data_IF_737723625034
#
_entry.id   IF_737723625034
#
_cell.length_a   1.000
_cell.length_b   1.000
_cell.length_c   1.000
_cell.angle_alpha   90.00
_cell.angle_beta   90.00
_cell.angle_gamma   90.00
#
_symmetry.space_group_name_H-M   'P 1'
#
loop_
_entity.id
_entity.type
_entity.pdbx_description
1 polymer ?
#
# COMPACT_ATOMS: atom_id res chain seq x y z
N UNK A 1 -16.86 54.56 56.40
CA UNK A 1 -16.34 55.17 55.04
C UNK A 1 -15.29 54.52 54.38
N UNK A 2 -15.33 53.01 53.44
CA UNK A 2 -14.29 52.63 52.71
C UNK A 2 -15.11 51.60 52.35
N UNK A 3 -15.52 51.48 51.10
CA UNK A 3 -16.46 50.24 50.25
C UNK A 3 -16.92 51.23 48.98
N UNK A 4 -15.80 51.38 48.19
CA UNK A 4 -15.95 51.80 46.82
C UNK A 4 -14.95 52.17 46.00
N UNK A 5 -14.00 50.89 45.96
CA UNK A 5 -12.69 51.46 45.04
C UNK A 5 -12.93 49.60 44.22
N UNK A 6 -13.10 49.02 45.14
CA UNK A 6 -12.78 47.49 44.59
C UNK A 6 -13.98 46.62 42.60
N UNK A 7 -14.56 47.61 42.79
CA UNK A 7 -15.63 47.35 41.66
C UNK A 7 -15.01 47.99 40.44
N UNK A 8 -14.66 48.56 40.26
CA UNK A 8 -14.12 49.02 38.76
C UNK A 8 -13.18 48.55 38.12
N UNK A 9 -11.87 47.71 38.62
CA UNK A 9 -11.10 46.85 38.27
C UNK A 9 -11.69 45.49 37.85
N UNK A 10 -12.41 45.25 37.40
CA UNK A 10 -13.52 43.89 37.08
C UNK A 10 -13.88 44.31 35.94
N UNK A 11 -14.04 45.06 35.67
CA UNK A 11 -14.43 45.58 34.54
C UNK A 11 -13.87 45.71 33.19
N UNK A 12 -12.60 46.04 33.60
CA UNK A 12 -11.86 46.24 32.41
C UNK A 12 -10.49 45.31 32.24
N UNK A 13 -10.33 44.03 32.83
CA UNK A 13 -9.69 42.98 32.49
C UNK A 13 -10.23 41.81 31.67
N UNK A 14 -12.02 41.89 32.37
CA UNK A 14 -12.98 41.10 31.40
C UNK A 14 -12.90 41.52 29.82
N UNK A 15 -12.88 42.58 29.69
CA UNK A 15 -13.25 43.33 28.15
C UNK A 15 -11.28 42.59 27.37
N UNK A 16 -10.50 42.92 27.79
CA UNK A 16 -9.34 42.33 27.39
C UNK A 16 -9.21 41.04 26.84
N UNK A 17 -9.61 40.20 27.68
CA UNK A 17 -9.58 38.27 27.49
C UNK A 17 -10.63 37.99 26.24
N UNK A 18 -11.67 38.97 25.91
CA UNK A 18 -12.41 38.55 24.86
C UNK A 18 -11.97 39.18 23.78
N UNK A 19 -11.17 40.35 23.53
CA UNK A 19 -10.37 40.39 22.36
C UNK A 19 -9.52 39.69 21.68
N UNK A 20 -9.14 38.73 22.57
CA UNK A 20 -7.80 37.90 22.38
C UNK A 20 -7.98 36.25 21.65
N UNK A 21 -9.30 36.65 21.63
CA UNK A 21 -10.14 34.95 21.11
C UNK A 21 -10.64 35.01 20.14
N UNK A 22 -10.74 36.49 19.37
CA UNK A 22 -10.96 36.37 17.90
C UNK A 22 -9.86 36.33 16.41
N UNK A 23 -8.68 36.11 16.62
CA UNK A 23 -7.54 36.19 16.19
C UNK A 23 -7.24 35.00 15.62
N UNK A 24 -7.79 34.15 15.88
CA UNK A 24 -6.87 32.64 15.14
C UNK A 24 -7.90 31.71 14.28
N UNK A 25 -9.00 32.57 13.70
CA UNK A 25 -9.35 31.80 12.38
C UNK A 25 -8.14 32.34 11.00
N UNK A 26 -6.77 31.74 11.56
CA UNK A 26 -6.12 31.63 10.56
C UNK A 26 -7.33 30.83 9.14
N UNK A 27 -7.82 31.32 8.31
CA UNK A 27 -8.17 30.88 7.20
C UNK A 27 -6.64 29.64 6.78
N UNK A 28 -7.49 28.46 7.12
CA UNK A 28 -7.13 26.92 6.25
C UNK A 28 -6.87 27.61 4.80
N UNK A 29 -5.63 27.56 4.46
CA UNK A 29 -5.45 28.12 2.98
C UNK A 29 -5.98 26.15 2.62
N UNK A 30 -6.69 26.44 1.65
CA UNK A 30 -7.09 25.74 1.07
C UNK A 30 -6.04 25.02 0.05
N UNK A 31 -5.44 24.09 0.25
CA UNK A 31 -4.22 23.34 0.12
C UNK A 31 -4.37 22.65 -1.12
N UNK A 32 -4.51 22.77 -2.68
CA UNK A 32 -4.83 21.81 -3.95
C UNK A 32 -4.97 20.76 -3.66
N UNK A 33 -6.06 20.47 -3.58
CA UNK A 33 -5.93 18.76 -3.78
C UNK A 33 -6.02 18.02 -5.18
N UNK A 34 -4.98 17.49 -5.18
CA UNK A 34 -4.73 16.65 -6.62
C UNK A 34 -4.95 15.32 -6.20
N UNK A 35 -5.46 15.13 -7.54
CA UNK A 35 -6.24 13.61 -7.90
C UNK A 35 -5.42 13.15 -9.18
N UNK A 36 -5.64 11.46 -9.03
CA UNK A 36 -5.74 10.89 -10.55
C UNK A 36 -6.65 10.35 -10.57
N UNK A 37 -6.99 10.42 -12.18
CA UNK A 37 -7.82 9.65 -12.91
C UNK A 37 -8.16 7.80 -12.34
N UNK A 38 -9.17 7.41 -11.73
CA UNK A 38 -9.16 6.06 -11.84
C UNK A 38 -8.99 5.37 -12.98
N UNK A 39 -8.15 4.70 -13.94
CA UNK A 39 -8.21 4.03 -14.93
C UNK A 39 -6.47 3.79 -14.84
N UNK A 40 -6.10 3.26 -16.37
CA UNK A 40 -4.66 2.45 -15.91
C UNK A 40 -3.83 3.46 -17.25
N UNK A 41 -4.15 4.72 -16.72
CA UNK A 41 -3.19 5.96 -17.38
C UNK A 41 -2.33 5.80 -16.34
N UNK A 42 -0.81 6.19 -16.16
CA UNK A 42 0.38 6.76 -15.87
C UNK A 42 -0.23 7.41 -14.56
N UNK A 43 0.65 7.96 -13.46
CA UNK A 43 0.75 8.52 -12.84
C UNK A 43 1.08 9.85 -13.20
N UNK A 44 1.26 11.06 -12.38
CA UNK A 44 2.50 12.31 -13.18
C UNK A 44 3.26 12.27 -13.65
N UNK A 45 4.19 12.62 -14.30
CA UNK A 45 5.76 12.63 -14.49
C UNK A 45 6.69 12.75 -12.95
N UNK A 46 7.00 11.63 -12.54
CA UNK A 46 8.08 11.88 -11.52
C UNK A 46 9.32 13.05 -11.63
N UNK A 47 9.05 13.67 -10.98
CA UNK A 47 10.50 14.85 -10.83
C UNK A 47 12.01 14.11 -10.30
N UNK A 48 13.27 13.61 -11.14
CA UNK A 48 14.04 13.56 -9.71
C UNK A 48 14.58 14.49 -8.78
N UNK A 49 14.30 16.06 -8.72
CA UNK A 49 14.76 16.69 -7.71
C UNK A 49 13.37 16.12 -6.52
N UNK A 50 12.64 15.64 -6.33
CA UNK A 50 11.86 14.98 -5.33
C UNK A 50 12.35 13.68 -4.52
N UNK A 51 13.41 13.02 -5.60
CA UNK A 51 14.02 12.16 -4.67
C UNK A 51 15.44 12.48 -3.70
N UNK A 52 14.92 12.71 -2.39
CA UNK A 52 15.99 13.14 -1.78
C UNK A 52 17.04 12.26 -1.48
N UNK A 53 16.84 11.21 -1.87
CA UNK A 53 18.31 9.80 -1.35
C UNK A 53 17.10 8.66 -2.56
N UNK A 54 18.47 7.49 -2.07
CA UNK A 54 18.11 6.48 -2.76
C UNK A 54 16.95 5.59 -2.05
N UNK A 55 16.66 6.71 -1.05
CA UNK A 55 15.66 5.42 -0.31
C UNK A 55 15.07 6.17 0.32
N UNK A 56 14.40 8.11 -0.51
CA UNK A 56 13.64 8.85 0.05
C UNK A 56 13.02 9.41 -1.26
N UNK A 57 12.12 9.78 -0.78
CA UNK A 57 10.80 10.72 -2.04
C UNK A 57 10.30 11.29 -1.35
N UNK A 58 9.57 12.76 -1.59
CA UNK A 58 8.82 13.14 -1.35
C UNK A 58 8.50 14.50 -1.97
N UNK A 59 7.39 14.40 -2.59
CA UNK A 59 6.72 15.67 -2.93
C UNK A 59 5.21 16.24 -2.23
N UNK A 60 4.74 17.27 -2.46
CA UNK A 60 3.52 17.67 -2.00
C UNK A 60 2.62 16.87 -1.59
N UNK A 61 2.67 15.37 -2.57
CA UNK A 61 1.49 14.68 -2.67
C UNK A 61 1.73 13.43 -2.20
N UNK A 62 2.96 12.88 -2.27
CA UNK A 62 3.78 12.17 -1.57
C UNK A 62 4.94 11.44 -1.02
N UNK A 63 4.76 11.13 0.01
CA UNK A 63 6.02 10.81 0.49
C UNK A 63 6.86 9.40 0.91
N UNK A 64 7.73 8.51 0.48
CA UNK A 64 7.88 7.50 0.50
C UNK A 64 9.14 7.51 0.95
N UNK A 65 9.67 6.80 2.40
CA UNK A 65 11.15 6.27 3.20
C UNK A 65 11.24 4.87 3.02
N UNK A 66 12.40 4.57 2.88
CA UNK A 66 12.99 2.68 2.58
C UNK A 66 13.89 2.34 3.78
N UNK A 67 13.47 1.48 4.16
CA UNK A 67 14.29 1.23 5.46
C UNK A 67 14.78 -0.18 5.10
N UNK A 68 15.73 -0.74 5.55
CA UNK A 68 16.49 -2.18 5.51
C UNK A 68 17.25 -2.62 6.20
N UNK A 69 16.98 -3.37 7.01
CA UNK A 69 17.39 -4.35 7.67
C UNK A 69 17.53 -5.75 8.34
N UNK A 70 18.14 -6.45 9.02
CA UNK A 70 17.68 -7.98 8.83
C UNK A 70 17.55 -8.57 10.31
N UNK A 71 16.35 -9.54 9.96
CA UNK A 71 15.55 -10.21 11.36
C UNK A 71 15.74 -11.91 11.25
N UNK A 72 16.53 -12.39 12.30
CA UNK A 72 16.99 -13.30 12.37
C UNK A 72 17.97 -14.15 11.36
N UNK A 73 18.85 -12.99 10.98
CA UNK A 73 19.74 -12.87 9.58
C UNK A 73 18.69 -13.41 8.29
N UNK A 74 17.48 -12.89 7.85
CA UNK A 74 16.73 -12.63 6.64
C UNK A 74 16.70 -11.07 6.26
N UNK A 75 17.45 -10.98 5.49
CA UNK A 75 17.17 -9.47 4.66
C UNK A 75 15.82 -8.93 4.50
N UNK A 76 15.32 -7.77 4.96
CA UNK A 76 14.03 -7.42 4.72
C UNK A 76 14.07 -5.83 4.31
N UNK A 77 13.57 -5.11 3.45
CA UNK A 77 13.34 -3.83 3.27
C UNK A 77 12.08 -3.76 3.82
N UNK A 78 11.91 -2.24 4.18
CA UNK A 78 10.15 -2.06 4.80
C UNK A 78 10.27 0.23 3.96
N UNK A 79 9.15 -0.21 2.55
CA UNK A 79 8.52 1.41 2.70
C UNK A 79 7.44 1.64 3.49
N UNK A 80 7.58 2.72 3.84
CA UNK A 80 6.67 3.63 4.65
C UNK A 80 6.64 4.40 3.52
N UNK A 81 4.81 4.45 3.58
CA UNK A 81 4.36 5.60 2.04
C UNK A 81 3.00 6.47 2.75
N UNK A 82 3.05 7.71 2.68
CA UNK A 82 2.28 8.45 2.65
C UNK A 82 1.46 9.48 1.47
N UNK A 83 0.24 9.09 1.23
CA UNK A 83 -0.25 9.96 -0.21
C UNK A 83 -0.89 10.74 0.28
N UNK A 84 -1.39 11.54 -0.56
CA UNK A 84 -2.81 12.94 0.02
C UNK A 84 -3.99 12.45 -0.60
N UNK A 85 -4.09 11.54 -1.27
CA UNK A 85 -5.12 11.08 -2.26
C UNK A 85 -5.46 9.75 -2.29
N UNK A 86 -6.41 9.20 -2.02
CA UNK A 86 -6.19 7.65 -2.27
C UNK A 86 -6.17 6.80 -4.23
N UNK A 87 -6.32 7.64 -4.67
CA UNK A 87 -6.34 7.78 -6.15
C UNK A 87 -4.71 7.47 -6.68
N UNK A 88 -3.39 7.62 -5.30
CA UNK A 88 -2.31 7.52 -6.00
C UNK A 88 -1.93 6.12 -6.07
N UNK A 89 -2.88 5.24 -4.63
CA UNK A 89 -2.60 3.59 -4.87
C UNK A 89 -2.91 2.87 -5.89
N UNK A 90 -2.18 2.50 -7.05
CA UNK A 90 -2.74 1.94 -8.38
C UNK A 90 -2.32 0.88 -8.28
N UNK A 91 -2.72 0.14 -9.59
CA UNK A 91 -2.44 -0.96 -10.30
C UNK A 91 -2.09 -1.03 -11.92
N UNK A 92 -1.49 -1.91 -12.13
CA UNK A 92 -0.99 -1.54 -13.10
C UNK A 92 -0.84 -2.91 -14.14
N UNK A 93 -1.06 -3.27 -15.13
CA UNK A 93 -0.96 -4.90 -15.77
C UNK A 93 -0.12 -4.42 -17.50
N UNK A 94 0.15 -5.27 -17.76
CA UNK A 94 1.55 -5.14 -19.13
C UNK A 94 0.77 -4.38 -20.30
N UNK A 95 -0.21 -5.29 -20.74
CA UNK A 95 -0.92 -4.54 -22.00
C UNK A 95 -2.56 -3.96 -21.27
N UNK A 96 -3.49 -5.33 -21.62
CA UNK A 96 -4.52 -5.67 -21.02
C UNK A 96 -5.00 -6.22 -19.71
N UNK A 97 -6.41 -6.03 -18.93
CA UNK A 97 -5.89 -7.05 -17.85
C UNK A 97 -6.27 -8.12 -18.11
N UNK A 98 -6.92 -8.23 -19.28
CA UNK A 98 -7.26 -9.97 -19.63
C UNK A 98 -6.05 -10.58 -20.51
N UNK A 99 -5.10 -9.91 -20.73
CA UNK A 99 -3.94 -10.30 -21.57
C UNK A 99 -3.18 -11.50 -20.50
N UNK A 100 -2.60 -12.95 -21.20
CA UNK A 100 -1.78 -13.35 -20.34
C UNK A 100 -0.30 -12.65 -20.75
N UNK A 101 -0.14 -11.72 -21.35
CA UNK A 101 0.94 -10.53 -21.17
C UNK A 101 1.46 -10.69 -19.81
N UNK A 102 3.06 -10.51 -20.10
CA UNK A 102 3.89 -10.19 -18.47
C UNK A 102 5.17 -9.14 -19.18
N UNK A 103 5.46 -8.51 -18.02
CA UNK A 103 6.50 -7.92 -18.03
C UNK A 103 7.70 -7.65 -16.43
N UNK A 104 9.08 -7.10 -16.44
CA UNK A 104 9.40 -6.81 -15.72
C UNK A 104 8.84 -5.39 -14.62
N UNK A 105 8.70 -5.58 -13.37
CA UNK A 105 8.56 -4.94 -12.20
C UNK A 105 8.72 -3.76 -13.00
N UNK A 106 10.21 -3.90 -12.81
CA UNK A 106 10.94 -2.37 -12.82
C UNK A 106 10.51 -1.67 -14.73
N UNK A 107 10.57 -2.33 -15.48
CA UNK A 107 10.32 -1.64 -16.86
C UNK A 107 8.61 -1.34 -16.88
N UNK A 108 7.35 -1.93 -16.34
CA UNK A 108 6.20 -1.62 -15.99
C UNK A 108 6.08 -0.11 -15.23
N UNK A 109 6.89 -0.32 -13.96
CA UNK A 109 6.73 0.48 -12.88
C UNK A 109 7.22 2.14 -13.61
N UNK A 110 8.51 2.05 -14.47
CA UNK A 110 8.89 3.18 -14.93
C UNK A 110 7.86 3.86 -16.19
N UNK A 111 6.71 2.90 -16.83
CA UNK A 111 5.96 3.40 -17.83
C UNK A 111 4.95 4.00 -17.16
N UNK A 112 4.80 3.60 -16.02
CA UNK A 112 3.59 4.02 -14.42
C UNK A 112 3.57 5.15 -14.33
N UNK A 113 5.06 5.80 -14.58
CA UNK A 113 5.70 7.10 -13.42
C UNK A 113 5.81 6.87 -11.93
N UNK A 114 5.77 5.12 -11.74
CA UNK A 114 5.89 4.98 -10.38
C UNK A 114 6.75 5.65 -9.51
N UNK A 115 6.56 6.16 -8.23
CA UNK A 115 7.42 6.40 -7.20
C UNK A 115 8.20 5.05 -6.83
N UNK A 116 7.26 4.26 -6.28
CA UNK A 116 7.12 2.97 -5.44
C UNK A 116 6.37 1.82 -6.37
N UNK A 117 7.13 0.57 -6.32
CA UNK A 117 5.95 -0.58 -6.69
C UNK A 117 6.65 -2.27 -6.27
N UNK A 118 5.30 -2.48 -6.82
CA UNK A 118 5.92 -4.07 -5.70
C UNK A 118 5.01 -5.13 -7.03
N UNK A 119 5.40 -6.29 -7.00
CA UNK A 119 3.98 -6.98 -7.72
C UNK A 119 3.18 -7.18 -6.52
N UNK A 120 1.91 -7.36 -7.78
CA UNK A 120 1.06 -7.49 -7.39
C UNK A 120 -0.04 -9.26 -6.91
N UNK A 121 -0.32 -9.32 -7.40
CA UNK A 121 -1.18 -10.84 -7.21
C UNK A 121 -0.50 -12.18 -7.67
N UNK A 122 -1.22 -12.60 -8.35
CA UNK A 122 -0.22 -14.03 -9.20
C UNK A 122 0.35 -13.52 -10.31
N UNK A 123 1.72 -14.19 -10.31
CA UNK A 123 2.40 -13.53 -12.15
C UNK A 123 1.52 -14.27 -13.37
N UNK A 124 0.49 -14.57 -13.09
CA UNK A 124 -0.10 -15.00 -14.76
C UNK A 124 -1.59 -15.16 -14.02
N UNK A 125 -2.78 -14.73 -14.85
CA UNK A 125 -3.96 -14.75 -14.65
C UNK A 125 -4.58 -15.81 -15.54
N UNK A 126 -4.10 -16.11 -16.96
CA UNK A 126 -4.67 -16.79 -17.49
C UNK A 126 -4.85 -18.76 -16.61
N UNK A 127 -4.18 -18.83 -15.58
CA UNK A 127 -4.29 -19.92 -15.28
C UNK A 127 -5.50 -20.66 -14.31
N UNK A 128 -6.47 -19.77 -14.26
CA UNK A 128 -7.66 -19.53 -13.51
C UNK A 128 -7.52 -19.61 -12.44
N UNK A 129 -5.74 -19.28 -11.43
CA UNK A 129 -5.70 -19.43 -9.96
C UNK A 129 -6.26 -18.38 -9.22
N UNK A 130 -6.29 -16.99 -9.82
CA UNK A 130 -6.95 -15.98 -9.30
C UNK A 130 -8.44 -15.87 -9.34
N UNK A 131 -9.62 -16.23 -9.01
CA UNK A 131 -10.85 -16.50 -8.46
C UNK A 131 -11.66 -15.00 -8.61
N UNK A 132 -10.89 -14.03 -8.19
CA UNK A 132 -11.23 -12.97 -8.30
C UNK A 132 -10.12 -11.52 -8.75
N UNK A 133 -10.20 -10.98 -9.69
CA UNK A 133 -9.49 -9.75 -10.32
C UNK A 133 -10.28 -8.39 -10.47
N UNK A 134 -9.54 -7.34 -9.28
CA UNK A 134 -10.35 -5.88 -9.60
C UNK A 134 -9.27 -5.23 -9.49
N UNK A 135 -9.05 -4.23 -10.87
CA UNK A 135 -7.59 -3.62 -11.10
C UNK A 135 -8.11 -2.15 -11.47
N UNK A 136 -8.09 -0.64 -10.97
CA UNK A 136 -8.62 0.57 -11.15
C UNK A 136 -10.20 0.38 -11.43
N UNK A 137 -10.86 -0.50 -10.64
CA UNK A 137 -12.35 -0.39 -10.91
C UNK A 137 -13.09 -1.34 -11.57
N UNK A 138 -12.16 -1.71 -12.65
CA UNK A 138 -11.86 -3.02 -13.83
C UNK A 138 -12.41 -4.42 -13.16
N UNK A 139 -13.73 -4.70 -13.70
CA UNK A 139 -14.32 -6.46 -12.83
C UNK A 139 -13.67 -7.25 -14.01
N UNK A 140 -12.70 -8.09 -14.32
CA UNK A 140 -11.77 -8.90 -14.96
C UNK A 140 -12.34 -10.55 -14.64
N UNK A 141 -12.69 -10.84 -13.40
CA UNK A 141 -12.92 -12.40 -12.94
C UNK A 141 -13.51 -11.94 -11.36
N UNK A 142 -14.39 -12.71 -11.87
CA UNK A 142 -15.52 -12.76 -10.24
C UNK A 142 -16.12 -14.05 -9.95
N UNK A 143 -15.34 -15.08 -9.60
CA UNK A 143 -15.62 -16.01 -8.99
C UNK A 143 -15.16 -16.29 -7.60
N UNK A 144 -16.38 -15.28 -6.81
CA UNK A 144 -16.15 -14.85 -5.29
C UNK A 144 -17.05 -16.61 -4.44
N UNK A 145 -17.21 -17.44 -5.27
CA UNK A 145 -17.85 -18.72 -4.64
C UNK A 145 -16.65 -19.74 -4.80
N UNK A 146 -15.65 -19.28 -5.14
CA UNK A 146 -14.28 -20.27 -5.25
C UNK A 146 -13.01 -19.86 -4.85
N UNK A 147 -13.27 -18.75 -3.96
CA UNK A 147 -11.98 -18.49 -3.36
C UNK A 147 -11.42 -19.36 -2.47
N UNK A 148 -9.70 -19.10 -2.89
CA UNK A 148 -8.80 -20.70 -1.51
C UNK A 148 -8.80 -20.09 -0.76
N UNK A 149 -8.52 -18.51 -0.69
CA UNK A 149 -7.72 -17.56 0.22
C UNK A 149 -8.60 -16.33 0.54
N UNK A 150 -8.14 -15.79 2.13
CA UNK A 150 -8.71 -14.26 1.84
C UNK A 150 -8.08 -13.46 1.34
N UNK A 151 -9.69 -12.10 0.86
CA UNK A 151 -9.17 -11.63 -0.32
C UNK A 151 -8.75 -10.18 0.43
N UNK A 152 -7.85 -9.14 -0.35
CA UNK A 152 -7.62 -7.83 0.28
C UNK A 152 -8.50 -7.14 -0.66
N UNK A 153 -9.40 -6.28 -0.56
CA UNK A 153 -10.24 -5.45 -1.49
C UNK A 153 -9.83 -4.06 -0.68
N UNK A 154 -9.61 -3.27 -1.58
CA UNK A 154 -9.40 -1.69 -1.75
C UNK A 154 -10.40 -0.78 -2.06
N UNK A 155 -10.99 -0.09 -1.34
CA UNK A 155 -12.27 0.96 -1.92
C UNK A 155 -11.47 2.36 -2.30
N UNK A 156 -12.56 3.54 -2.99
CA UNK A 156 -12.13 4.64 -3.55
C UNK A 156 -11.65 5.40 -2.45
N UNK A 157 -11.63 5.61 -1.03
CA UNK A 157 -11.38 5.92 -0.63
C UNK A 157 -9.44 5.19 0.00
N UNK A 158 -9.47 4.19 -0.64
CA UNK A 158 -8.00 3.75 -0.37
C UNK A 158 -7.90 2.91 0.85
N UNK A 159 -9.04 2.80 1.72
CA UNK A 159 -9.15 1.68 3.09
C UNK A 159 -9.02 0.24 2.52
N UNK A 160 -8.30 -0.54 3.45
CA UNK A 160 -7.88 -1.81 3.23
C UNK A 160 -8.92 -2.48 3.74
N UNK A 161 -9.66 -3.46 3.30
CA UNK A 161 -10.96 -4.44 3.87
C UNK A 161 -10.31 -5.77 4.06
N UNK A 162 -10.29 -6.41 5.16
CA UNK A 162 -9.88 -8.27 4.67
C UNK A 162 -11.07 -8.83 4.80
N UNK A 163 -11.53 -9.66 3.34
CA UNK A 163 -12.52 -10.24 3.27
C UNK A 163 -11.64 -11.76 3.59
N UNK A 164 -12.26 -12.22 4.66
CA UNK A 164 -12.57 -14.17 5.36
C UNK A 164 -13.08 -15.16 4.84
N UNK A 165 -14.65 -14.27 4.35
CA UNK A 165 -15.37 -15.18 3.65
C UNK A 165 -15.95 -14.13 2.27
N UNK A 166 -14.80 -14.91 1.21
CA UNK A 166 -15.14 -14.11 0.10
C UNK A 166 -16.59 -14.19 -0.68
N UNK A 167 -17.18 -15.06 -0.58
CA UNK A 167 -18.71 -15.27 -0.93
C UNK A 167 -19.97 -14.15 -0.50
N UNK A 168 -19.38 -13.74 0.50
CA UNK A 168 -20.19 -12.21 0.96
C UNK A 168 -20.06 -10.61 0.38
N UNK A 169 -18.74 -11.22 -0.68
CA UNK A 169 -18.67 -10.20 -1.87
C UNK A 169 -19.12 -10.58 -3.00
N UNK A 170 -20.04 -11.99 -2.93
CA UNK A 170 -20.47 -11.72 -4.76
C UNK A 170 -21.65 -10.73 -5.18
N UNK A 171 -21.20 -10.32 -6.30
CA UNK A 171 -22.06 -9.74 -6.85
C UNK A 171 -21.95 -8.03 -6.26
N UNK A 172 -21.48 -7.69 -5.18
CA UNK A 172 -20.88 -6.14 -4.61
C UNK A 172 -20.11 -5.50 -6.05
N UNK A 173 -20.43 -4.02 -6.07
CA UNK A 173 -19.64 -3.64 -6.82
C UNK A 173 -19.02 -2.07 -5.29
N UNK A 174 -19.27 -2.39 -4.32
CA UNK A 174 -19.79 -1.56 -2.87
C UNK A 174 -19.41 -2.52 -2.00
N UNK A 175 -18.08 -1.80 -1.11
CA UNK A 175 -17.77 -2.50 0.49
C UNK A 175 -18.27 -0.78 1.13
N UNK A 176 -18.83 -1.29 2.00
CA UNK A 176 -19.42 -0.21 3.32
C UNK A 176 -19.56 1.33 2.95
N UNK A 177 -20.46 0.94 1.30
CA UNK A 177 -21.00 2.28 0.93
C UNK A 177 -20.19 2.80 -0.02
N UNK A 178 -18.70 2.44 -0.48
CA UNK A 178 -17.73 2.93 -0.97
C UNK A 178 -17.16 1.97 -2.28
N UNK A 179 -17.24 2.19 -3.57
CA UNK A 179 -16.53 2.18 -4.77
C UNK A 179 -15.50 0.80 -4.30
N UNK A 180 -15.01 -0.61 -4.70
CA UNK A 180 -14.34 -1.57 -4.72
C UNK A 180 -13.62 -0.84 -5.78
N UNK A 181 -11.84 -0.73 -5.91
CA UNK A 181 -11.24 -0.23 -6.72
C UNK A 181 -9.97 -1.24 -6.90
N UNK A 182 -9.52 -1.98 -6.10
CA UNK A 182 -9.10 -2.97 -6.42
C UNK A 182 -9.24 -4.49 -5.56
N UNK A 183 -8.92 -5.39 -5.75
CA UNK A 183 -8.94 -6.61 -5.39
C UNK A 183 -7.50 -7.51 -5.47
N UNK A 184 -7.71 -8.09 -4.62
CA UNK A 184 -5.91 -8.96 -4.35
C UNK A 184 -6.75 -10.85 -3.87
N UNK A 185 -6.07 -11.58 -4.40
CA UNK A 185 -6.76 -13.29 -3.96
C UNK A 185 -5.52 -13.98 -3.53
N UNK A 186 -4.32 -13.86 -3.41
CA UNK A 186 -3.16 -14.58 -3.60
C UNK A 186 -3.03 -14.92 -1.58
N UNK A 187 -3.36 -13.83 -1.14
CA UNK A 187 -3.55 -14.17 0.26
C UNK A 187 -2.68 -15.04 1.38
N UNK A 188 -2.90 -14.76 2.29
CA UNK A 188 -3.49 -14.96 3.20
C UNK A 188 -3.68 -13.88 3.68
N UNK A 189 -4.48 -13.40 4.25
CA UNK A 189 -4.39 -11.66 5.63
C UNK A 189 -3.09 -12.61 6.68
N UNK A 190 -2.05 -11.76 6.83
CA UNK A 190 -1.42 -11.86 7.70
C UNK A 190 -1.40 -11.22 9.15
N UNK A 191 -2.52 -9.99 9.09
CA UNK A 191 -3.40 -9.43 10.47
C UNK A 191 -4.65 -8.74 9.85
N UNK A 192 -5.33 -8.85 10.93
CA UNK A 192 -6.22 -8.19 10.38
C UNK A 192 -6.90 -7.46 12.05
N UNK A 193 -7.39 -6.03 11.73
CA UNK A 193 -7.98 -5.35 12.89
C UNK A 193 -6.73 -5.52 14.22
N UNK A 194 -5.37 -5.37 13.24
CA UNK A 194 -4.18 -5.05 14.37
C UNK A 194 -3.92 -6.47 14.92
N UNK A 195 -4.59 -7.73 14.73
CA UNK A 195 -4.52 -9.13 15.45
C UNK A 195 -3.78 -9.81 14.05
N UNK A 196 -2.92 -10.89 14.61
CA UNK A 196 -1.96 -11.90 13.71
C UNK A 196 -3.34 -12.73 13.47
N UNK A 197 -3.24 -12.70 11.60
CA UNK A 197 -4.47 -14.00 11.21
C UNK A 197 -3.29 -15.46 11.88
N UNK A 198 -5.20 -16.36 11.84
CA UNK A 198 -4.51 -17.50 11.62
C UNK A 198 -4.53 -18.54 10.42
N UNK A 199 -5.04 -18.14 9.62
CA UNK A 199 -5.00 -18.25 8.08
C UNK A 199 -3.84 -19.59 7.69
N UNK A 200 -4.22 -20.43 7.28
CA UNK A 200 -3.01 -21.56 6.22
C UNK A 200 -2.56 -20.37 4.90
N UNK A 201 -1.63 -20.64 4.61
CA UNK A 201 -1.26 -19.79 3.11
C UNK A 201 -1.95 -21.02 2.32
N UNK A 202 -2.20 -20.42 1.19
CA UNK A 202 -2.40 -21.75 -0.20
C UNK A 202 -1.16 -22.23 -0.33
N UNK A 203 -1.93 -23.32 -1.26
CA UNK A 203 -1.29 -24.64 -1.47
C UNK A 203 -0.15 -24.29 -2.05
N UNK A 204 -0.29 -23.51 -3.22
CA UNK A 204 0.86 -22.76 -3.92
C UNK A 204 1.92 -22.33 -3.01
N UNK A 205 1.80 -22.30 -1.61
CA UNK A 205 2.73 -21.39 -0.95
C UNK A 205 3.21 -22.20 -0.02
N UNK A 206 3.76 -23.44 0.15
CA UNK A 206 4.12 -24.51 1.48
C UNK A 206 4.99 -23.58 2.27
N UNK A 207 4.06 -24.27 3.94
CA UNK A 207 4.45 -23.23 4.72
C UNK A 207 5.92 -23.11 5.00
N UNK A 208 6.45 -24.90 5.12
CA UNK A 208 7.86 -24.90 5.52
C UNK A 208 8.91 -24.53 4.46
N UNK A 209 8.51 -23.98 3.52
CA UNK A 209 9.70 -23.40 2.03
C UNK A 209 9.82 -22.28 2.68
N UNK A 210 11.24 -22.04 2.95
CA UNK A 210 12.18 -20.60 2.39
C UNK A 210 11.78 -20.44 1.45
N UNK A 211 11.13 -18.43 1.46
CA UNK A 211 11.24 -18.03 -0.10
C UNK A 211 11.20 -16.82 0.31
N UNK A 212 11.40 -15.84 -0.35
CA UNK A 212 10.96 -14.20 -0.63
C UNK A 212 9.83 -13.95 -0.21
N UNK A 213 9.68 -13.19 0.61
CA UNK A 213 7.70 -12.93 0.80
C UNK A 213 7.69 -11.58 0.62
N UNK A 214 6.54 -10.88 0.59
CA UNK A 214 5.84 -9.64 0.05
C UNK A 214 4.39 -9.39 0.54
N UNK A 215 4.22 -8.47 1.44
CA UNK A 215 2.87 -8.07 2.29
C UNK A 215 3.29 -6.76 1.74
N UNK A 216 1.67 -6.11 1.68
CA UNK A 216 1.30 -4.44 2.04
C UNK A 216 0.60 -4.45 2.63
N UNK A 217 0.39 -3.48 3.58
CA UNK A 217 -0.29 -3.10 4.70
C UNK A 217 -1.01 -1.88 4.77
N UNK A 218 -1.65 -1.77 5.76
CA UNK A 218 -2.55 -0.28 5.80
C UNK A 218 -2.11 0.17 7.64
N UNK A 219 -1.45 1.21 7.78
CA UNK A 219 -0.94 1.59 9.17
C UNK A 219 -2.06 2.39 9.85
N UNK A 220 -2.94 3.38 9.01
CA UNK A 220 -3.68 4.66 9.24
C UNK A 220 -4.48 4.63 7.75
N UNK A 221 -4.90 5.61 7.61
CA UNK A 221 -6.14 5.83 6.64
C UNK A 221 -4.47 6.84 5.79
N UNK A 222 -4.94 6.50 4.33
CA UNK A 222 -3.59 7.33 3.18
C UNK A 222 -2.41 6.85 3.86
N UNK A 223 -1.87 5.93 4.62
CA UNK A 223 -0.72 5.39 5.42
C UNK A 223 -0.37 3.80 5.19
N UNK A 224 0.29 3.57 4.25
CA UNK A 224 0.60 2.36 3.91
C UNK A 224 2.36 1.96 4.41
N UNK A 225 2.15 0.69 4.47
CA UNK A 225 3.86 0.00 4.58
C UNK A 225 3.80 -1.05 3.69
N UNK A 226 4.69 -1.45 3.02
CA UNK A 226 5.10 -2.37 2.09
C UNK A 226 6.36 -3.07 2.62
N UNK A 227 6.17 -4.37 2.58
CA UNK A 227 7.65 -5.31 3.38
C UNK A 227 8.07 -6.23 2.21
N UNK A 228 9.19 -6.43 1.97
CA UNK A 228 9.67 -7.31 0.91
C UNK A 228 10.80 -7.89 1.53
N UNK A 229 10.91 -9.17 1.20
CA UNK A 229 12.11 -10.25 2.25
C UNK A 229 12.88 -10.53 1.66
N UNK A 230 14.17 -10.34 1.68
CA UNK A 230 14.94 -11.09 1.26
C UNK A 230 15.26 -12.30 0.56
N UNK A 231 16.80 -12.40 0.06
CA UNK A 231 16.61 -13.55 -1.32
C UNK A 231 16.66 -14.45 -1.15
N UNK A 232 15.89 -15.29 -2.46
CA UNK A 232 15.84 -16.70 -2.40
C UNK A 232 16.90 -17.12 -2.99
N UNK A 233 17.94 -17.15 -3.06
CA UNK A 233 19.25 -17.89 -3.20
C UNK A 233 19.78 -19.10 -2.63
N UNK A 234 19.96 -19.95 -2.93
CA UNK A 234 20.17 -21.23 -2.28
C UNK A 234 21.27 -21.13 -1.74
N UNK A 235 20.83 -21.46 -0.18
CA UNK A 235 22.13 -21.44 1.18
C UNK A 235 21.62 -20.19 1.73
N UNK A 236 21.03 -18.97 0.66
CA UNK A 236 20.79 -17.89 1.42
C UNK A 236 19.24 -18.19 2.83
N UNK A 237 19.27 -17.18 3.75
CA UNK A 237 18.47 -17.12 4.93
C UNK A 237 17.21 -16.63 3.89
N UNK A 238 16.22 -16.68 4.16
CA UNK A 238 14.53 -16.43 4.15
C UNK A 238 13.45 -16.78 5.05
N UNK A 239 12.27 -16.40 4.78
CA UNK A 239 11.28 -16.54 5.56
C UNK A 239 10.72 -17.81 5.34
N UNK A 240 10.26 -18.84 6.54
CA UNK A 240 8.93 -19.62 6.30
C UNK A 240 7.70 -19.11 6.62
N UNK A 241 6.81 -19.02 5.97
CA UNK A 241 5.60 -18.87 5.76
C UNK A 241 5.08 -17.96 7.12
N UNK A 242 4.68 -19.20 8.60
CA UNK A 242 4.51 -18.90 9.67
C UNK A 242 6.00 -17.50 10.22
N UNK A 243 7.42 -17.82 9.86
CA UNK A 243 7.95 -16.74 10.46
C UNK A 243 7.62 -15.29 9.71
N UNK A 244 7.28 -16.02 8.78
CA UNK A 244 6.83 -13.92 8.11
C UNK A 244 6.08 -13.28 8.37
N UNK A 245 4.60 -14.42 9.11
CA UNK A 245 3.47 -13.74 9.34
C UNK A 245 3.88 -13.31 11.12
N UNK A 246 4.31 -13.87 11.34
CA UNK A 246 4.68 -13.60 13.03
C UNK A 246 6.04 -12.29 12.86
N UNK A 247 6.50 -11.71 12.04
CA UNK A 247 7.49 -10.66 12.14
C UNK A 247 6.52 -9.70 11.57
N UNK A 248 5.76 -10.19 10.53
CA UNK A 248 4.79 -9.01 9.93
C UNK A 248 4.43 -8.22 11.11
N UNK A 249 3.78 -9.30 12.08
CA UNK A 249 2.38 -9.08 13.02
C UNK A 249 2.95 -8.39 14.32
N UNK A 250 4.33 -8.36 14.52
CA UNK A 250 5.42 -7.82 15.51
C UNK A 250 5.62 -6.32 15.33
N UNK A 251 5.18 -6.06 14.05
CA UNK A 251 5.74 -4.30 13.22
C UNK A 251 4.54 -3.72 14.11
N UNK A 252 4.70 -2.52 14.95
CA UNK A 252 3.58 -1.57 15.51
C UNK A 252 2.68 -0.73 14.43
N UNK A 253 1.73 -0.48 14.95
CA UNK A 253 0.42 0.39 14.34
C UNK A 253 0.15 -0.84 13.02
N UNK A 254 0.09 -1.68 12.83
CA UNK A 254 -0.09 -2.66 11.42
C UNK A 254 -1.79 -2.62 11.37
N UNK A 255 -3.26 -2.33 10.94
CA UNK A 255 -4.08 -2.48 11.30
C UNK A 255 -4.51 -3.63 10.41
N UNK A 256 -4.28 -3.80 8.88
CA UNK A 256 -4.31 -4.60 8.24
C UNK A 256 -2.93 -5.07 7.19
N UNK A 257 -3.00 -6.27 7.14
CA UNK A 257 -1.76 -7.06 6.44
C UNK A 257 -1.99 -8.31 5.40
N UNK A 258 -1.43 -7.89 4.12
CA UNK A 258 -1.62 -9.04 3.34
C UNK A 258 -0.44 -9.38 2.66
N UNK A 259 -0.63 -10.83 2.20
CA UNK A 259 0.35 -11.22 1.87
C UNK A 259 0.15 -11.38 -0.21
N UNK A 260 0.95 -11.10 -0.20
CA UNK A 260 1.23 -11.11 -2.08
C UNK A 260 1.84 -12.00 -2.74
N UNK A 261 2.76 -12.26 -4.13
CA UNK A 261 3.40 -13.81 -4.25
C UNK A 261 4.85 -12.93 -4.09
N UNK A 262 5.41 -14.32 -3.85
CA UNK A 262 6.53 -14.28 -3.41
C UNK A 262 7.50 -15.26 -4.47
N UNK A 263 8.60 -15.39 -3.80
CA UNK A 263 9.50 -15.96 -4.53
C UNK A 263 10.37 -15.24 -5.66
N UNK A 264 10.47 -15.45 -6.88
CA UNK A 264 10.64 -14.59 -8.00
C UNK A 264 10.22 -13.71 -8.59
N UNK A 265 8.57 -13.95 -7.93
CA UNK A 265 8.00 -12.36 -8.36
C UNK A 265 8.26 -11.15 -7.38
N UNK A 266 8.87 -11.70 -6.75
CA UNK A 266 9.71 -10.54 -5.60
C UNK A 266 10.13 -9.15 -5.76
N UNK A 267 9.61 -8.16 -5.97
CA UNK A 267 10.05 -6.99 -6.73
C UNK A 267 9.65 -6.01 -5.76
N UNK A 268 10.53 -4.95 -5.38
CA UNK A 268 10.23 -3.57 -4.70
C UNK A 268 11.32 -2.35 -5.72
N UNK A 269 10.33 -1.68 -6.21
CA UNK A 269 10.99 -0.54 -7.38
C UNK A 269 10.70 0.57 -6.70
N UNK A 270 12.04 1.37 -6.78
CA UNK A 270 11.80 2.49 -6.40
C UNK A 270 12.88 3.23 -7.47
N UNK A 271 12.49 4.40 -7.74
CA UNK A 271 12.94 5.39 -8.67
C UNK A 271 13.47 4.45 -10.14
N UNK A 272 12.18 3.68 -10.66
CA UNK A 272 12.40 2.52 -11.93
C UNK A 272 13.46 2.28 -11.15
N UNK A 273 13.80 1.38 -10.21
CA UNK A 273 15.17 0.34 -10.23
C UNK A 273 14.66 -0.46 -9.20
N UNK A 274 15.01 -1.76 -9.61
CA UNK A 274 14.97 -2.78 -8.23
C UNK A 274 15.62 -3.32 -7.20
N UNK A 275 15.26 -2.69 -6.14
CA UNK A 275 15.99 -2.44 -5.03
C UNK A 275 16.27 -3.52 -4.23
N UNK A 276 15.69 -4.68 -3.80
CA UNK A 276 15.26 -5.64 -3.46
C UNK A 276 16.60 -6.78 -3.85
N UNK A 277 17.16 -7.58 -3.67
CA UNK A 277 18.26 -8.59 -4.31
C UNK A 277 18.86 -7.99 -5.19
N UNK A 278 19.57 -6.71 -5.71
CA UNK A 278 20.03 -6.55 -6.69
C UNK A 278 20.85 -7.13 -7.27
N UNK A 279 20.50 -8.27 -8.18
CA UNK A 279 21.90 -9.19 -9.04
C UNK A 279 20.99 -10.70 -8.60
N UNK A 280 19.81 -10.35 -8.67
CA UNK A 280 18.76 -11.64 -8.45
C UNK A 280 18.80 -11.24 -10.46
N UNK A 281 19.42 -12.49 -10.75
CA UNK A 281 19.18 -12.74 -13.01
C UNK A 281 18.02 -13.39 -13.01
N UNK A 282 17.23 -14.13 -12.07
CA UNK A 282 16.40 -14.99 -11.93
C UNK A 282 15.12 -14.16 -11.86
N UNK A 283 14.77 -12.93 -12.62
CA UNK A 283 13.73 -12.05 -12.07
C UNK A 283 12.83 -12.92 -12.67
N UNK A 284 11.67 -12.68 -11.99
CA UNK A 284 10.14 -13.33 -13.14
C UNK A 284 9.69 -12.35 -13.56
N UNK A 285 8.58 -12.27 -15.22
CA UNK A 285 7.78 -11.21 -15.39
C UNK A 285 6.77 -11.34 -14.56
N UNK A 286 6.04 -10.28 -14.60
CA UNK A 286 4.49 -10.13 -13.19
C UNK A 286 3.52 -9.64 -14.45
N UNK A 287 2.45 -10.57 -14.08
CA UNK A 287 1.15 -10.38 -14.67
C UNK A 287 0.57 -8.47 -13.72
N UNK A 288 1.11 -8.28 -12.94
CA UNK A 288 0.47 -7.29 -12.57
C UNK A 288 1.25 -6.01 -11.31
N UNK A 289 1.20 -5.06 -11.09
CA UNK A 289 2.46 -4.56 -9.99
C UNK A 289 0.70 -3.55 -9.12
N UNK A 290 1.20 -3.42 -8.32
CA UNK A 290 1.07 -2.36 -7.30
C UNK A 290 1.72 -1.56 -7.31
N UNK A 291 1.31 -0.28 -7.44
CA UNK A 291 2.30 0.58 -7.05
C UNK A 291 2.11 2.23 -7.06
N UNK A 292 2.60 3.22 -6.13
CA UNK A 292 2.21 4.53 -5.92
C UNK A 292 2.94 5.32 -6.48
N UNK A 293 1.90 6.38 -7.12
CA UNK A 293 2.14 7.53 -7.70
C UNK A 293 1.91 8.84 -7.23
N UNK A 294 3.19 10.09 -8.18
CA UNK A 294 2.77 11.27 -7.98
C UNK A 294 1.25 11.77 -8.52
N UNK A 295 0.79 12.47 -7.78
CA UNK A 295 -0.29 13.46 -8.06
C UNK A 295 0.17 15.03 -8.35
N UNK A 296 1.62 14.73 -8.03
CA UNK A 296 1.30 16.53 -8.56
C UNK A 296 2.18 17.18 -9.83
N UNK A 297 1.75 17.58 -10.33
CA UNK A 297 1.46 18.42 -11.28
C UNK A 297 2.91 19.14 -11.77
N UNK A 298 3.52 19.45 -10.72
CA UNK A 298 4.99 20.12 -10.97
C UNK A 298 4.53 21.32 -10.53
N UNK A 299 5.79 22.04 -10.85
CA UNK A 299 6.25 23.62 -10.32
C UNK A 299 5.39 24.69 -11.28
#
# INVERSE_FOLDING_TARGET
MKKSAAKKCFAVLSALVLLLSAACCAAAEDTPHYTLPVDFSPGMPVNQKYYLSDTVYEDPTIKVVITSDSYNGVLYWVADIEIADASQLRTAVPEELDSEASEFGPVLARRMNAVLAINGDYYWYGSGTAPVTIRQGDFYQEHWEKPRQDILVIDEDGDFHGISDPKTMQGLREIDGKKIINAFCFGPLLVKDGKISNKKPPAEVPPDQFSQRVAIAQIDHLKYRVIVSGPNKRGSKAFKFEAWRKFIASMEDIQIAYNLDGGDSSVLVFNGVKINDPGNENERQLGDIIYFASAWPGD
#
